data_IF_328791758986
#
_entry.id   IF_328791758986
#
_cell.length_a   1.000
_cell.length_b   1.000
_cell.length_c   1.000
_cell.angle_alpha   90.00
_cell.angle_beta   90.00
_cell.angle_gamma   90.00
#
_symmetry.space_group_name_H-M   'P 1'
#
loop_
_entity.id
_entity.type
_entity.pdbx_description
1 polymer ?
#
# COMPACT_ATOMS: atom_id res chain seq x y z
N UNK A 1 2.87 64.21 2.76
CA UNK A 1 2.82 64.13 4.16
C UNK A 1 2.01 62.76 3.56
N UNK A 2 2.43 61.66 3.40
CA UNK A 2 2.15 60.29 3.17
C UNK A 2 2.78 58.88 3.09
N UNK A 3 3.99 59.43 2.71
CA UNK A 3 4.92 58.28 2.19
C UNK A 3 5.15 57.11 3.68
N UNK A 4 5.14 58.00 4.82
CA UNK A 4 5.49 57.23 5.82
C UNK A 4 4.39 56.09 6.26
N UNK A 5 3.56 56.50 6.13
CA UNK A 5 2.52 55.34 6.41
C UNK A 5 2.43 53.94 5.57
N UNK A 6 2.70 54.50 4.49
CA UNK A 6 2.56 53.00 3.36
C UNK A 6 3.53 52.23 3.72
N UNK A 7 5.14 52.71 3.83
CA UNK A 7 6.30 52.21 4.25
C UNK A 7 5.96 51.11 5.16
N UNK A 8 5.18 51.45 7.08
CA UNK A 8 4.70 50.60 7.93
C UNK A 8 3.83 49.91 7.27
N UNK A 9 2.71 49.65 7.12
CA UNK A 9 2.25 48.96 6.44
C UNK A 9 2.57 47.74 5.65
N UNK A 10 3.42 48.01 4.84
CA UNK A 10 3.80 47.22 4.07
C UNK A 10 4.71 46.61 4.63
N UNK A 11 5.66 46.67 5.72
CA UNK A 11 6.75 45.91 6.31
C UNK A 11 5.44 45.15 7.41
N UNK A 12 4.65 45.62 7.96
CA UNK A 12 3.42 44.83 8.93
C UNK A 12 3.19 43.58 8.17
N UNK A 13 3.01 43.94 6.88
CA UNK A 13 2.56 42.69 5.86
C UNK A 13 3.34 41.28 5.64
N UNK A 14 4.74 42.13 5.17
CA UNK A 14 6.14 41.14 5.02
C UNK A 14 6.04 40.42 6.32
N UNK A 15 6.33 40.81 7.58
CA UNK A 15 5.82 40.22 9.39
C UNK A 15 5.26 39.38 9.32
N UNK A 16 3.36 39.74 9.03
CA UNK A 16 2.88 39.19 9.22
C UNK A 16 3.04 37.69 8.02
N UNK A 17 3.27 38.06 6.92
CA UNK A 17 4.04 36.43 5.71
C UNK A 17 4.60 36.01 6.47
N UNK A 18 5.84 36.33 7.13
CA UNK A 18 6.87 35.27 7.54
C UNK A 18 6.40 34.47 8.46
N UNK A 19 5.72 35.30 9.53
CA UNK A 19 5.01 34.99 11.01
C UNK A 19 3.75 33.35 10.55
N UNK A 20 3.04 33.68 9.75
CA UNK A 20 2.50 33.09 8.66
C UNK A 20 2.97 31.47 7.86
N UNK A 21 4.32 31.95 7.87
CA UNK A 21 5.06 31.30 7.11
C UNK A 21 5.87 30.08 7.87
N UNK A 22 6.15 30.62 8.95
CA UNK A 22 6.97 30.02 10.00
C UNK A 22 5.88 28.82 10.81
N UNK A 23 5.05 29.33 11.10
CA UNK A 23 3.60 28.48 11.55
C UNK A 23 3.18 27.50 11.14
N UNK A 24 3.24 27.54 9.34
CA UNK A 24 2.56 26.59 8.68
C UNK A 24 3.54 25.79 8.31
N UNK A 25 4.82 26.18 8.45
CA UNK A 25 6.36 24.99 8.79
C UNK A 25 6.76 24.12 10.24
N UNK A 26 5.57 24.91 11.15
CA UNK A 26 5.68 24.49 12.61
C UNK A 26 4.82 23.01 12.50
N UNK A 27 3.14 23.47 12.19
CA UNK A 27 2.13 22.48 11.98
C UNK A 27 2.76 21.83 11.21
N UNK A 28 3.39 21.94 9.86
CA UNK A 28 3.55 20.56 8.45
C UNK A 28 4.57 19.57 9.54
N UNK A 29 5.69 19.98 10.40
CA UNK A 29 6.34 19.33 11.00
C UNK A 29 5.50 18.07 11.88
N UNK A 30 4.70 18.78 12.64
CA UNK A 30 3.69 18.11 13.81
C UNK A 30 2.93 17.28 13.13
N UNK A 31 2.61 17.82 11.96
CA UNK A 31 1.63 16.39 11.37
C UNK A 31 2.81 15.26 10.60
N UNK A 32 3.44 15.78 9.80
CA UNK A 32 4.31 14.82 9.86
C UNK A 32 4.90 13.74 10.63
N UNK A 33 4.93 14.53 12.12
CA UNK A 33 5.43 13.71 13.08
C UNK A 33 4.65 12.64 13.29
N UNK A 34 3.01 12.94 13.58
CA UNK A 34 1.76 12.39 13.91
C UNK A 34 1.85 10.95 12.93
N UNK A 35 1.92 11.53 11.54
CA UNK A 35 1.98 10.39 10.93
C UNK A 35 3.69 9.15 11.21
N UNK A 36 4.89 10.13 11.60
CA UNK A 36 5.39 8.75 11.98
C UNK A 36 5.54 8.31 13.21
N UNK A 37 4.70 8.74 14.21
CA UNK A 37 4.64 8.04 15.80
C UNK A 37 3.33 6.72 15.24
N UNK A 38 2.47 7.05 14.17
CA UNK A 38 1.21 5.91 13.74
C UNK A 38 2.19 4.90 13.36
N UNK A 39 3.13 4.84 12.68
CA UNK A 39 3.94 4.01 11.83
C UNK A 39 4.66 3.20 13.14
N UNK A 40 5.36 4.19 14.04
CA UNK A 40 6.32 3.04 15.16
C UNK A 40 5.05 2.91 15.50
N UNK A 41 3.86 2.77 15.91
CA UNK A 41 2.68 1.76 16.45
C UNK A 41 2.20 1.09 16.09
N UNK A 42 1.94 1.14 14.28
CA UNK A 42 2.03 -0.09 13.91
C UNK A 42 2.83 -1.29 13.81
N UNK A 43 4.53 -0.67 13.64
CA UNK A 43 5.39 -1.63 14.13
C UNK A 43 5.50 -2.24 15.50
N UNK A 44 4.95 -1.77 16.24
CA UNK A 44 5.07 -2.51 17.62
C UNK A 44 3.84 -3.35 17.56
N UNK A 45 2.90 -3.31 17.30
CA UNK A 45 1.39 -3.71 16.73
C UNK A 45 1.82 -4.83 16.14
N UNK A 46 2.90 -5.26 15.04
CA UNK A 46 3.09 -5.74 14.39
C UNK A 46 4.49 -6.94 15.11
N UNK A 47 5.01 -6.57 15.87
CA UNK A 47 6.27 -7.34 16.26
C UNK A 47 5.12 -7.67 17.64
N UNK A 48 4.46 -7.54 18.80
CA UNK A 48 3.72 -7.93 19.37
C UNK A 48 2.47 -9.02 18.57
N UNK A 49 2.19 -8.91 17.40
CA UNK A 49 1.39 -10.00 16.90
C UNK A 49 2.49 -11.15 16.63
N UNK A 50 3.91 -11.03 15.65
CA UNK A 50 4.42 -12.16 15.22
C UNK A 50 5.09 -12.57 16.42
N UNK A 51 5.30 -12.11 17.62
CA UNK A 51 5.71 -12.95 18.83
C UNK A 51 4.26 -13.97 19.25
N UNK A 52 3.42 -13.38 19.33
CA UNK A 52 2.20 -14.14 19.54
C UNK A 52 1.88 -15.36 18.86
N UNK A 53 2.30 -15.22 17.06
CA UNK A 53 2.32 -15.67 16.44
C UNK A 53 3.48 -17.66 16.60
N UNK A 54 4.47 -16.91 16.93
CA UNK A 54 5.54 -17.58 17.44
C UNK A 54 5.44 -18.82 18.55
N UNK A 55 4.63 -17.92 19.48
CA UNK A 55 4.48 -18.91 20.49
C UNK A 55 3.06 -19.68 19.63
N UNK A 56 1.93 -19.43 18.97
CA UNK A 56 0.94 -20.28 18.76
C UNK A 56 1.25 -21.53 17.64
N UNK A 57 2.79 -21.46 17.11
CA UNK A 57 3.42 -22.44 16.55
C UNK A 57 4.09 -23.68 17.66
N UNK A 58 4.87 -22.87 18.38
CA UNK A 58 5.22 -23.64 19.29
C UNK A 58 4.49 -24.19 20.17
N UNK A 59 3.38 -24.13 20.42
CA UNK A 59 2.69 -25.04 21.52
C UNK A 59 2.19 -26.50 20.96
N UNK A 60 2.73 -27.57 21.71
CA UNK A 60 2.19 -29.13 21.31
C UNK A 60 0.85 -29.57 22.29
N UNK A 61 -0.01 -28.85 23.27
CA UNK A 61 -1.09 -28.84 23.94
C UNK A 61 -2.29 -27.80 23.22
N UNK A 62 -3.68 -28.55 22.70
CA UNK A 62 -4.81 -28.04 22.15
C UNK A 62 -5.24 -26.47 23.37
N UNK A 63 -5.17 -26.95 24.43
CA UNK A 63 -5.63 -26.10 25.44
C UNK A 63 -4.89 -24.61 25.66
N UNK A 64 -3.67 -25.34 25.46
CA UNK A 64 -2.44 -23.61 25.74
C UNK A 64 -2.65 -23.51 24.09
N UNK A 65 -3.18 -24.00 23.04
CA UNK A 65 -2.94 -23.02 21.85
C UNK A 65 -4.13 -22.80 21.63
N UNK A 66 -5.39 -22.65 21.85
CA UNK A 66 -6.56 -22.20 22.30
C UNK A 66 -6.50 -20.94 23.12
N UNK A 67 -5.52 -20.67 24.42
CA UNK A 67 -5.41 -19.72 24.77
C UNK A 67 -4.63 -18.57 24.48
N UNK A 68 -3.32 -18.93 23.96
CA UNK A 68 -2.85 -18.51 23.47
C UNK A 68 -3.71 -18.01 21.94
N UNK A 69 -4.50 -18.44 21.33
CA UNK A 69 -5.27 -18.15 19.93
C UNK A 69 -6.56 -17.09 20.41
N UNK A 70 -7.11 -17.31 21.27
CA UNK A 70 -7.90 -15.98 22.47
C UNK A 70 -6.96 -14.70 22.52
N UNK A 71 -5.81 -14.94 23.04
CA UNK A 71 -5.13 -13.81 22.91
C UNK A 71 -4.24 -12.76 21.73
N UNK A 72 -4.72 -13.81 20.43
CA UNK A 72 -4.11 -13.65 19.63
C UNK A 72 -5.31 -12.94 18.67
N UNK A 73 -5.80 -13.25 19.13
CA UNK A 73 -7.89 -12.88 18.17
C UNK A 73 -7.96 -11.11 18.79
N UNK A 74 -7.71 -11.10 19.94
CA UNK A 74 -7.86 -10.00 20.49
C UNK A 74 -6.87 -8.85 20.10
N UNK A 75 -5.44 -8.87 19.79
CA UNK A 75 -4.16 -8.45 18.93
C UNK A 75 -4.92 -8.02 17.33
N UNK A 76 -5.03 -8.90 16.94
CA UNK A 76 -5.65 -9.33 15.53
C UNK A 76 -6.97 -8.11 15.84
N UNK A 77 -7.91 -7.86 16.28
CA UNK A 77 -8.91 -6.84 16.57
C UNK A 77 -8.23 -5.48 16.63
N UNK A 78 -6.88 -5.30 17.44
CA UNK A 78 -6.69 -4.01 17.87
C UNK A 78 -5.42 -3.77 16.60
N UNK A 79 -5.01 -4.37 15.67
CA UNK A 79 -4.65 -4.17 14.38
C UNK A 79 -5.81 -3.28 13.20
N UNK A 80 -7.01 -4.55 13.23
CA UNK A 80 -7.87 -4.26 12.69
C UNK A 80 -8.53 -2.88 12.54
N UNK A 81 -8.77 -2.45 13.71
CA UNK A 81 -8.68 -1.20 14.21
C UNK A 81 -7.36 0.04 13.68
N UNK A 82 -7.00 -0.26 14.16
CA UNK A 82 -5.57 0.78 13.70
C UNK A 82 -5.23 0.86 12.25
N UNK A 83 -5.18 -0.19 11.15
CA UNK A 83 -5.32 -0.30 10.00
C UNK A 83 -6.49 0.32 9.44
N UNK A 84 -7.68 0.40 9.89
CA UNK A 84 -8.62 0.58 9.28
C UNK A 84 -8.75 2.34 9.79
N UNK A 85 -8.51 2.69 10.61
CA UNK A 85 -7.70 4.00 10.29
C UNK A 85 -7.10 4.96 9.77
N UNK A 86 -6.10 4.16 9.56
CA UNK A 86 -5.21 4.60 8.35
C UNK A 86 -5.67 4.70 6.89
N UNK A 87 -6.88 3.84 6.61
CA UNK A 87 -7.22 3.45 5.33
C UNK A 87 -8.24 5.10 5.31
N UNK A 88 -8.75 5.62 6.07
CA UNK A 88 -9.70 6.72 5.86
C UNK A 88 -8.43 8.25 5.55
N UNK A 89 -7.49 7.76 5.75
CA UNK A 89 -6.31 8.94 4.91
C UNK A 89 -5.36 8.70 4.15
N UNK A 90 -5.23 7.43 3.92
CA UNK A 90 -4.48 7.42 2.52
C UNK A 90 -5.58 7.59 0.98
N UNK A 91 -4.98 8.99 0.62
CA UNK A 91 -5.29 9.16 -0.55
C UNK A 91 -5.21 8.06 -2.08
N UNK A 92 -4.28 7.51 -2.03
CA UNK A 92 -3.47 6.55 -2.87
C UNK A 92 -4.56 4.75 -3.02
N UNK A 93 -5.61 4.87 -3.68
CA UNK A 93 -6.49 3.87 -4.04
C UNK A 93 -5.84 2.66 -4.14
N UNK A 94 -4.34 2.18 -4.61
CA UNK A 94 -3.84 1.20 -4.95
C UNK A 94 -3.50 0.69 -3.71
N UNK A 95 -2.86 1.73 -2.75
CA UNK A 95 -2.26 1.43 -0.97
C UNK A 95 -3.58 0.92 -0.29
N UNK A 96 -4.95 1.75 -0.55
CA UNK A 96 -5.73 1.15 0.16
C UNK A 96 -6.17 0.09 -0.61
N UNK A 97 -6.41 -0.45 -1.66
CA UNK A 97 -6.51 -1.79 -2.08
C UNK A 97 -5.61 -2.97 -1.45
N UNK A 98 -4.88 -2.41 -1.48
CA UNK A 98 -3.54 -3.41 -0.86
C UNK A 98 -3.80 -3.79 0.60
N UNK A 99 -3.61 -2.79 1.26
CA UNK A 99 -4.43 -2.82 2.53
C UNK A 99 -5.31 -4.08 3.01
N UNK A 100 -6.24 -3.30 1.96
CA UNK A 100 -7.46 -4.27 2.42
C UNK A 100 -6.96 -5.45 1.62
N UNK A 101 -6.33 -5.75 0.61
CA UNK A 101 -6.64 -7.20 0.73
C UNK A 101 -5.67 -8.00 1.58
N UNK A 102 -4.88 -7.75 2.08
CA UNK A 102 -3.90 -8.12 3.13
C UNK A 102 -4.59 -8.46 4.57
N UNK A 103 -5.31 -7.24 5.06
CA UNK A 103 -6.85 -7.68 6.25
C UNK A 103 -7.58 -8.95 6.08
N UNK A 104 -8.57 -8.66 4.76
CA UNK A 104 -9.13 -10.26 3.87
C UNK A 104 -8.32 -11.39 4.10
N UNK A 105 -6.67 -11.78 3.71
CA UNK A 105 -5.95 -12.66 3.70
C UNK A 105 -5.78 -12.86 5.34
N UNK A 106 -5.60 -11.79 6.01
CA UNK A 106 -5.88 -12.19 7.76
C UNK A 106 -6.83 -12.58 8.70
N UNK A 107 -7.85 -12.30 8.26
CA UNK A 107 -9.43 -12.60 8.49
C UNK A 107 -9.66 -14.05 8.01
N UNK A 108 -9.39 -14.58 7.05
CA UNK A 108 -9.30 -15.78 6.93
C UNK A 108 -8.15 -16.84 7.26
N UNK A 109 -6.90 -16.44 7.38
CA UNK A 109 -6.52 -17.32 7.74
C UNK A 109 -6.26 -17.40 9.21
N UNK A 110 -6.65 -16.37 9.85
CA UNK A 110 -7.61 -16.48 11.20
C UNK A 110 -8.73 -17.49 11.71
N UNK A 111 -9.28 -17.34 10.55
CA UNK A 111 -10.39 -18.32 11.17
C UNK A 111 -9.80 -19.52 10.31
N UNK A 112 -9.12 -20.05 9.87
CA UNK A 112 -8.38 -21.08 8.89
C UNK A 112 -7.11 -21.73 10.70
N UNK A 113 -6.91 -20.73 10.92
CA UNK A 113 -5.85 -21.49 12.56
C UNK A 113 -6.31 -22.22 13.10
N UNK A 114 -7.71 -22.12 13.62
CA UNK A 114 -7.36 -23.31 14.91
C UNK A 114 -7.62 -24.34 14.70
N UNK A 115 -8.50 -24.68 13.22
CA UNK A 115 -8.83 -25.91 12.45
C UNK A 115 -7.41 -26.55 11.96
N UNK A 116 -6.74 -25.62 11.30
CA UNK A 116 -5.38 -26.42 10.76
C UNK A 116 -4.25 -26.68 12.17
N UNK A 117 -4.29 -26.46 13.15
CA UNK A 117 -3.21 -26.57 14.28
C UNK A 117 -4.05 -27.87 15.22
N UNK A 118 -5.39 -27.23 14.92
CA UNK A 118 -5.93 -28.70 15.93
C UNK A 118 -5.75 -30.10 14.97
N UNK A 119 -5.77 -29.76 13.68
CA UNK A 119 -6.07 -31.10 12.87
C UNK A 119 -3.85 -31.73 13.07
N UNK A 120 -3.04 -30.52 13.01
CA UNK A 120 -1.79 -31.17 13.39
C UNK A 120 -1.28 -31.55 15.12
N UNK A 121 -2.14 -31.42 15.45
CA UNK A 121 -1.87 -31.47 17.20
C UNK A 121 -2.58 -32.92 17.26
N UNK A 122 -3.86 -33.22 16.68
CA UNK A 122 -3.92 -34.68 16.33
C UNK A 122 -3.26 -35.51 15.97
N UNK A 123 -2.50 -35.10 15.32
CA UNK A 123 -1.64 -35.83 13.90
C UNK A 123 -0.50 -35.76 14.05
N UNK A 124 0.34 -35.59 14.43
CA UNK A 124 2.25 -35.03 14.65
C UNK A 124 2.88 -35.71 14.04
N UNK A 125 2.25 -36.88 13.26
CA UNK A 125 3.59 -37.55 12.16
C UNK A 125 2.69 -37.54 10.67
N UNK A 126 1.84 -36.49 10.44
CA UNK A 126 1.00 -36.04 8.97
C UNK A 126 1.89 -34.82 8.62
N UNK A 127 2.94 -34.80 8.07
CA UNK A 127 3.62 -34.05 7.38
C UNK A 127 2.59 -32.72 6.60
N UNK A 128 1.57 -33.61 5.72
CA UNK A 128 0.50 -32.81 5.38
C UNK A 128 -0.74 -31.90 6.14
N UNK A 129 -0.79 -31.95 7.41
CA UNK A 129 -1.61 -31.57 7.86
C UNK A 129 -0.40 -30.61 8.98
N UNK A 130 0.46 -30.60 9.09
CA UNK A 130 1.92 -29.58 9.21
C UNK A 130 1.60 -28.72 8.70
N UNK A 131 2.41 -28.90 7.13
CA UNK A 131 2.51 -28.38 6.02
C UNK A 131 1.21 -26.99 5.88
N UNK A 132 -0.01 -27.66 5.94
CA UNK A 132 -0.88 -27.00 6.38
C UNK A 132 -1.21 -25.67 6.88
N UNK A 133 -0.98 -26.25 7.87
CA UNK A 133 -0.68 -25.10 9.10
C UNK A 133 0.59 -24.34 9.35
N UNK A 134 1.80 -24.68 8.43
CA UNK A 134 2.44 -23.70 8.42
C UNK A 134 2.65 -22.85 7.09
N UNK A 135 1.53 -23.19 6.39
CA UNK A 135 1.11 -22.56 5.39
C UNK A 135 0.51 -21.20 5.82
N UNK A 136 -0.98 -21.26 6.56
CA UNK A 136 -1.46 -20.62 7.46
C UNK A 136 -0.52 -19.15 7.91
N UNK A 137 0.09 -19.75 9.03
CA UNK A 137 1.41 -19.03 9.83
C UNK A 137 2.10 -17.97 8.67
N UNK A 138 2.55 -18.45 7.79
CA UNK A 138 3.41 -18.02 6.42
C UNK A 138 2.43 -16.81 5.55
N UNK A 139 1.64 -17.50 5.58
CA UNK A 139 0.20 -16.02 5.31
C UNK A 139 -0.15 -15.32 5.76
N UNK A 140 0.05 -15.17 7.20
CA UNK A 140 -0.20 -13.98 7.96
C UNK A 140 1.19 -13.24 8.44
N UNK A 141 1.93 -13.78 8.36
CA UNK A 141 3.26 -13.31 8.68
C UNK A 141 3.30 -11.74 7.28
N UNK A 142 3.47 -13.02 6.37
CA UNK A 142 3.28 -11.97 4.38
C UNK A 142 2.54 -11.16 4.49
N UNK A 143 0.76 -11.18 5.29
CA UNK A 143 0.13 -10.15 4.78
C UNK A 143 0.42 -9.15 6.32
N UNK A 144 0.56 -9.13 7.53
CA UNK A 144 1.86 -8.30 7.92
C UNK A 144 2.99 -7.72 7.61
N UNK A 145 3.31 -8.26 7.21
CA UNK A 145 4.91 -7.21 6.51
C UNK A 145 4.33 -6.71 5.40
N UNK A 146 3.32 -6.66 4.66
CA UNK A 146 2.63 -6.04 3.44
C UNK A 146 1.86 -4.96 3.77
N UNK A 147 1.00 -5.00 4.69
CA UNK A 147 0.11 -3.68 5.79
C UNK A 147 1.67 -2.81 5.97
N UNK A 148 2.87 -3.52 6.77
CA UNK A 148 3.83 -2.50 7.05
C UNK A 148 4.41 -1.87 6.29
N UNK A 149 4.45 -2.32 5.11
CA UNK A 149 5.45 -1.93 3.62
C UNK A 149 4.24 -0.82 2.81
N UNK A 150 3.15 -1.27 3.46
CA UNK A 150 2.45 0.16 2.27
C UNK A 150 2.01 1.28 2.92
N UNK A 151 2.17 1.23 4.28
CA UNK A 151 1.90 2.53 5.45
C UNK A 151 3.12 2.78 5.35
N UNK A 152 4.16 2.22 5.63
CA UNK A 152 5.64 2.77 6.00
C UNK A 152 5.69 3.87 4.81
N UNK A 153 5.60 2.96 3.36
CA UNK A 153 6.24 3.74 2.03
C UNK A 153 4.91 4.98 2.21
N UNK A 154 4.07 5.07 2.42
CA UNK A 154 2.67 5.95 2.23
C UNK A 154 3.33 7.16 3.18
N UNK A 155 3.45 7.24 4.23
CA UNK A 155 4.18 8.26 4.97
C UNK A 155 5.59 9.05 4.64
N UNK A 156 6.60 7.88 3.60
CA UNK A 156 7.48 8.54 3.04
C UNK A 156 7.37 9.34 1.72
N UNK A 157 6.51 9.05 0.93
CA UNK A 157 5.81 9.48 -0.13
C UNK A 157 5.27 11.40 0.09
N UNK A 158 4.50 10.99 1.36
CA UNK A 158 4.17 12.51 1.56
C UNK A 158 4.93 13.34 2.21
N UNK A 159 5.81 12.85 2.88
CA UNK A 159 7.22 13.77 3.34
C UNK A 159 7.79 14.51 2.57
N UNK A 160 7.85 13.07 1.39
CA UNK A 160 9.05 13.89 -0.06
C UNK A 160 8.21 14.89 -1.26
N UNK A 161 6.92 14.83 -1.18
CA UNK A 161 6.15 16.15 -1.55
C UNK A 161 5.84 17.11 -0.98
N UNK A 162 5.85 16.84 0.37
CA UNK A 162 5.68 17.98 0.95
C UNK A 162 7.30 18.93 1.04
N UNK A 163 8.22 18.23 0.91
CA UNK A 163 9.39 18.87 0.95
C UNK A 163 9.80 19.32 -0.63
N UNK A 164 9.71 19.62 -1.58
CA UNK A 164 9.61 19.79 -3.00
C UNK A 164 9.31 21.11 -2.65
N UNK A 165 9.19 22.27 -3.02
CA UNK A 165 8.65 23.46 -2.98
C UNK A 165 8.65 23.07 -4.31
N UNK A 166 7.22 24.39 -3.96
CA UNK A 166 6.90 24.48 -6.02
C UNK A 166 7.27 25.86 -5.95
N UNK A 167 9.02 25.61 -6.44
CA UNK A 167 9.32 26.43 -7.22
C UNK A 167 9.45 26.84 -8.39
N UNK A 168 8.96 28.65 -8.65
CA UNK A 168 8.04 29.31 -9.63
C UNK A 168 8.40 28.42 -10.78
N UNK A 169 6.94 27.73 -11.20
CA UNK A 169 7.10 27.55 -12.57
C UNK A 169 6.08 26.11 -13.07
N UNK A 170 4.95 26.64 -13.74
CA UNK A 170 3.74 25.15 -13.95
C UNK A 170 4.96 24.26 -14.82
N UNK A 171 4.76 22.91 -14.36
CA UNK A 171 6.00 22.20 -15.14
C UNK A 171 5.66 22.12 -16.65
N UNK A 172 6.41 22.32 -17.29
CA UNK A 172 6.28 22.36 -18.49
C UNK A 172 7.39 21.33 -18.95
N UNK A 173 7.53 20.54 -18.06
CA UNK A 173 8.26 19.10 -18.37
C UNK A 173 7.41 17.90 -19.25
N UNK A 174 7.39 18.08 -20.36
CA UNK A 174 6.85 16.68 -21.23
C UNK A 174 7.63 15.55 -20.30
N UNK A 175 6.56 14.21 -20.35
CA UNK A 175 7.26 13.17 -19.76
C UNK A 175 8.32 12.37 -20.67
N UNK A 176 9.35 12.25 -19.94
CA UNK A 176 10.35 10.85 -20.92
C UNK A 176 10.04 9.92 -21.21
N UNK A 177 10.57 9.05 -21.37
CA UNK A 177 10.19 7.85 -21.70
C UNK A 177 10.75 6.74 -20.60
N UNK A 178 11.35 7.61 -19.86
CA UNK A 178 11.53 6.26 -18.51
C UNK A 178 10.29 6.70 -17.36
N UNK A 179 9.17 7.70 -17.86
CA UNK A 179 8.00 7.60 -16.70
C UNK A 179 7.26 7.00 -17.15
N UNK A 180 7.33 5.82 -18.11
CA UNK A 180 6.15 4.81 -18.71
C UNK A 180 6.38 3.44 -17.77
N UNK A 181 7.51 3.46 -17.72
CA UNK A 181 8.43 2.27 -16.32
C UNK A 181 7.75 1.92 -15.66
N UNK A 182 7.05 2.61 -14.45
CA UNK A 182 6.57 2.72 -13.01
C UNK A 182 5.47 1.32 -13.34
N UNK A 183 5.29 0.73 -12.36
CA UNK A 183 4.21 -0.02 -12.34
C UNK A 183 3.24 0.43 -12.25
N UNK A 184 2.50 1.38 -13.37
CA UNK A 184 1.15 2.35 -13.23
C UNK A 184 0.28 1.49 -13.56
N UNK A 185 -1.03 1.22 -12.96
CA UNK A 185 -2.28 0.92 -13.79
C UNK A 185 -2.74 1.10 -15.04
N UNK A 186 -2.56 0.49 -15.30
CA UNK A 186 -3.83 0.72 -16.64
C UNK A 186 -5.00 1.93 -16.99
N UNK A 187 -5.61 1.80 -16.11
CA UNK A 187 -6.34 3.23 -15.84
C UNK A 187 -5.29 4.48 -16.06
N UNK A 188 -4.26 4.58 -14.75
CA UNK A 188 -3.69 5.82 -14.58
C UNK A 188 -2.90 6.43 -15.85
N UNK A 189 -2.76 5.10 -16.36
CA UNK A 189 -1.97 5.29 -18.10
C UNK A 189 -3.17 5.99 -18.99
N UNK A 190 -4.05 5.09 -18.88
CA UNK A 190 -5.17 5.56 -19.79
C UNK A 190 -5.62 7.53 -19.71
N UNK A 191 -5.57 7.61 -18.57
CA UNK A 191 -6.38 9.21 -17.86
C UNK A 191 -4.89 9.98 -17.99
N UNK A 192 -4.14 9.32 -17.88
CA UNK A 192 -2.69 10.87 -18.69
C UNK A 192 -2.58 10.42 -20.17
N UNK A 193 -3.05 9.38 -20.79
CA UNK A 193 -3.13 9.49 -22.50
C UNK A 193 -3.92 10.53 -22.86
N UNK A 194 -5.08 10.38 -21.83
CA UNK A 194 -6.37 11.41 -21.93
C UNK A 194 -6.07 12.92 -22.04
N UNK A 195 -4.97 13.06 -20.95
CA UNK A 195 -4.74 14.46 -20.58
C UNK A 195 -3.68 14.95 -21.61
N UNK A 196 -2.99 14.11 -22.16
CA UNK A 196 -1.37 14.48 -23.50
C UNK A 196 -2.60 15.16 -25.02
N UNK A 197 -3.80 14.17 -24.78
CA UNK A 197 -4.58 14.26 -26.24
C UNK A 197 -5.51 15.74 -25.89
N UNK A 198 -5.77 16.32 -24.96
CA UNK A 198 -6.14 17.19 -24.27
C UNK A 198 -5.36 18.22 -24.31
N UNK A 199 -3.80 18.50 -24.23
CA UNK A 199 -2.86 19.11 -24.12
C UNK A 199 -2.77 19.60 -25.45
N UNK A 200 -2.66 18.47 -26.18
CA UNK A 200 -2.14 18.58 -27.45
C UNK A 200 -3.25 19.11 -28.76
N UNK A 201 -4.59 18.94 -28.24
CA UNK A 201 -6.32 19.44 -29.00
C UNK A 201 -5.38 20.99 -28.25
N UNK A 202 -5.05 21.62 -27.61
CA UNK A 202 -5.26 23.39 -27.14
C UNK A 202 -4.14 23.90 -27.51
N UNK A 203 -2.82 23.11 -27.63
CA UNK A 203 -1.79 23.57 -27.68
C UNK A 203 -1.53 24.14 -29.80
N UNK A 204 -2.81 23.48 -30.29
CA UNK A 204 -2.27 22.82 -31.70
C UNK A 204 -1.11 21.82 -32.18
N UNK A 205 -1.41 20.80 -32.60
CA UNK A 205 -0.83 19.62 -32.71
C UNK A 205 0.71 19.76 -33.05
N UNK A 206 1.68 20.08 -32.53
CA UNK A 206 3.39 20.35 -32.86
C UNK A 206 3.62 19.33 -32.93
N UNK A 207 4.50 19.29 -33.37
CA UNK A 207 5.46 17.87 -33.99
C UNK A 207 6.15 16.79 -33.14
N UNK A 208 6.07 17.01 -32.08
CA UNK A 208 6.65 16.38 -30.62
C UNK A 208 4.83 15.35 -30.01
N UNK A 209 3.93 15.88 -30.53
CA UNK A 209 2.45 15.21 -30.02
C UNK A 209 2.23 14.54 -30.93
N UNK A 210 2.87 14.42 -32.27
CA UNK A 210 2.90 13.33 -33.47
C UNK A 210 3.66 12.04 -33.06
N UNK A 211 4.62 12.35 -32.41
CA UNK A 211 5.16 11.34 -32.07
C UNK A 211 5.35 10.47 -30.67
N UNK A 212 4.73 11.48 -29.60
CA UNK A 212 4.32 10.83 -28.43
C UNK A 212 3.17 9.76 -28.11
N UNK A 213 2.55 10.66 -29.22
CA UNK A 213 0.59 10.17 -28.85
C UNK A 213 0.80 8.49 -29.46
N UNK A 214 1.25 8.58 -30.52
CA UNK A 214 1.47 7.02 -30.94
C UNK A 214 2.17 5.86 -29.91
N UNK A 215 3.53 6.10 -29.29
CA UNK A 215 4.34 5.50 -28.48
C UNK A 215 3.70 5.25 -27.48
N UNK A 216 2.82 6.19 -26.51
CA UNK A 216 1.69 6.27 -25.61
C UNK A 216 1.08 5.07 -25.72
N UNK A 217 0.27 4.76 -26.97
CA UNK A 217 -0.51 4.32 -27.52
C UNK A 217 -0.25 2.70 -27.36
N UNK A 218 0.66 2.89 -28.32
CA UNK A 218 1.50 1.17 -28.04
C UNK A 218 1.61 0.92 -27.12
N UNK A 219 2.64 1.79 -25.88
CA UNK A 219 2.35 1.14 -24.46
C UNK A 219 1.39 0.90 -24.20
N UNK A 220 0.18 1.61 -24.08
CA UNK A 220 -0.91 1.20 -23.03
C UNK A 220 -1.32 -0.36 -23.95
N UNK A 221 -1.64 -0.62 -25.34
CA UNK A 221 -1.93 -1.83 -25.62
C UNK A 221 -1.39 -2.85 -25.59
N UNK A 222 0.14 -2.64 -25.38
CA UNK A 222 1.12 -3.29 -24.71
C UNK A 222 0.77 -3.97 -23.41
N UNK A 223 0.62 -3.20 -22.38
CA UNK A 223 -0.18 -3.42 -21.03
C UNK A 223 -1.65 -4.39 -21.23
N UNK A 224 -2.60 -3.55 -22.10
CA UNK A 224 -3.60 -4.12 -22.46
C UNK A 224 -3.50 -5.48 -22.22
N UNK A 225 -3.22 -6.05 -23.66
CA UNK A 225 -2.71 -7.40 -23.96
C UNK A 225 -2.17 -8.30 -22.81
N UNK A 226 -0.95 -7.38 -21.91
CA UNK A 226 -0.42 -8.75 -20.49
C UNK A 226 -1.66 -9.03 -19.83
N UNK A 227 -2.74 -7.77 -19.61
CA UNK A 227 -3.69 -8.08 -18.48
C UNK A 227 -4.54 -8.87 -18.97
N UNK A 228 -4.92 -8.91 -20.37
CA UNK A 228 -5.66 -10.16 -20.84
C UNK A 228 -5.80 -11.43 -20.84
N UNK A 229 -4.00 -11.33 -21.28
CA UNK A 229 -3.22 -12.70 -21.29
C UNK A 229 -3.44 -13.41 -19.85
N UNK A 230 -3.35 -12.44 -18.38
CA UNK A 230 -3.04 -13.26 -17.51
C UNK A 230 -4.39 -13.44 -17.09
N UNK A 231 -5.58 -12.60 -17.27
CA UNK A 231 -6.95 -12.80 -16.88
C UNK A 231 -7.57 -14.02 -17.91
N UNK A 232 -7.31 -14.62 -18.93
CA UNK A 232 -7.26 -15.99 -19.41
C UNK A 232 -6.67 -17.10 -18.68
N UNK A 233 -5.95 -17.16 -17.84
CA UNK A 233 -4.82 -18.22 -17.11
C UNK A 233 -3.62 -18.65 -17.91
N UNK A 234 -3.69 -17.80 -19.10
CA UNK A 234 -2.53 -18.78 -19.45
C UNK A 234 -1.48 -17.81 -18.92
N UNK A 235 -0.76 -18.20 -17.60
CA UNK A 235 0.46 -17.69 -17.00
C UNK A 235 1.37 -19.14 -17.63
N UNK A 236 2.67 -18.58 -18.15
CA UNK A 236 3.78 -19.58 -19.00
C UNK A 236 4.30 -20.16 -17.64
N UNK A 237 4.00 -20.42 -16.41
CA UNK A 237 4.73 -20.75 -15.06
C UNK A 237 3.93 -20.99 -13.84
N UNK A 238 2.70 -21.46 -13.71
CA UNK A 238 2.01 -21.90 -12.56
C UNK A 238 1.68 -23.31 -12.27
N UNK A 239 2.90 -23.60 -10.97
CA UNK A 239 2.80 -24.73 -10.37
C UNK A 239 1.59 -24.78 -9.32
N UNK A 240 0.86 -24.00 -9.21
CA UNK A 240 -0.47 -24.20 -8.21
C UNK A 240 -1.52 -24.85 -8.84
N UNK A 241 -2.08 -25.47 -9.67
CA UNK A 241 -3.00 -26.19 -10.51
C UNK A 241 -2.89 -27.05 -9.98
N UNK A 242 -1.49 -27.67 -9.54
CA UNK A 242 -1.24 -29.74 -9.48
C UNK A 242 -2.45 -29.55 -8.07
N UNK A 243 -1.86 -28.89 -7.26
CA UNK A 243 -2.71 -29.11 -5.60
C UNK A 243 -4.11 -29.33 -5.97
N UNK A 244 -4.84 -29.06 -6.86
CA UNK A 244 -6.20 -28.64 -6.30
C UNK A 244 -6.66 -30.39 -7.42
N UNK A 245 -5.94 -30.71 -8.04
CA UNK A 245 -6.20 -32.08 -8.59
C UNK A 245 -5.64 -33.34 -7.74
N UNK A 246 -4.60 -33.16 -6.83
CA UNK A 246 -4.76 -34.30 -5.80
C UNK A 246 -5.68 -34.47 -4.54
N UNK A 247 -6.70 -33.46 -4.39
CA UNK A 247 -7.57 -33.51 -3.56
C UNK A 247 -8.90 -34.59 -3.93
N UNK A 248 -8.92 -34.85 -5.33
CA UNK A 248 -9.87 -35.52 -6.22
C UNK A 248 -10.02 -36.96 -5.82
N UNK A 249 -9.08 -37.65 -5.78
CA UNK A 249 -8.37 -38.92 -5.68
C UNK A 249 -8.19 -39.38 -4.75
N UNK A 250 -8.85 -39.28 -3.55
CA UNK A 250 -9.19 -39.87 -1.70
C UNK A 250 -10.64 -39.73 -1.80
N UNK A 251 -11.35 -40.69 -2.54
CA UNK A 251 -12.65 -41.48 -2.02
C UNK A 251 -12.31 -42.78 -2.45
#
# INVERSE_FOLDING_TARGET
MDSGNISRTVSNKADMVRASRCLLAAVTRVLLLVDTVVVKQLLLDKDKIVNTLLRLEAVTNFTEFVKAFSQFGIEMVELAQLTGDQLTDVKDERRRAQIEAARHVLERSTMMLLTSAKTCLRHPECSSARENRDTVFCQMRRAMDLIHYVVKDGVLDTAASLVTCPSSNPPNRLPKKDDWEGNQSLNALLNRFIGQVEIAKMTLVGPQARQQLPEALEFILERIQINAITSIGLSPSNPLINSSIYYKNCK
#
